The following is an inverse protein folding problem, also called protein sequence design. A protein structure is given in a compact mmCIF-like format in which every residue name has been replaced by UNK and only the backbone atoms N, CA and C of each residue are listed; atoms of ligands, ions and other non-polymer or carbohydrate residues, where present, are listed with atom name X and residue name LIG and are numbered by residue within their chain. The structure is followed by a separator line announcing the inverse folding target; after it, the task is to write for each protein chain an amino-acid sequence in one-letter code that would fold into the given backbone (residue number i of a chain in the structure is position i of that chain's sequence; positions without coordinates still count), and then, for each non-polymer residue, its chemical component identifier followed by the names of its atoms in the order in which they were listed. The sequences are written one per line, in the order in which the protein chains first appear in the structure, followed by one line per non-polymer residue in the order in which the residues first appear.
data_IF_343488531490
#
_entry.id   IF_343488531490
#
_cell.length_a   1.000
_cell.length_b   1.000
_cell.length_c   1.000
_cell.angle_alpha   90.00
_cell.angle_beta   90.00
_cell.angle_gamma   90.00
#
_symmetry.space_group_name_H-M   'P 1'
#
loop_
_entity.id
_entity.type
_entity.pdbx_description
1 polymer ?
#
# COMPACT_ATOMS: atom_id res chain seq x y z
N UNK A 1 -7.16 3.98 8.62
CA UNK A 1 -6.01 3.69 7.71
C UNK A 1 -5.50 4.46 6.54
N UNK A 2 -4.51 4.96 5.86
CA UNK A 2 -4.11 5.56 4.48
C UNK A 2 -3.23 5.10 3.60
N UNK A 3 -3.82 4.96 2.59
CA UNK A 3 -3.03 4.38 1.84
C UNK A 3 -2.89 5.65 0.47
N UNK A 4 -1.36 5.35 -0.17
CA UNK A 4 -0.86 6.51 -1.19
C UNK A 4 -0.49 5.43 -2.44
N UNK A 5 -1.25 5.75 -3.58
CA UNK A 5 -1.14 4.32 -4.41
C UNK A 5 -0.36 4.83 -5.31
N UNK A 6 0.74 4.53 -6.59
CA UNK A 6 1.47 4.98 -7.47
C UNK A 6 1.31 4.21 -8.76
N UNK A 7 1.21 4.64 -9.49
CA UNK A 7 1.16 3.68 -10.61
C UNK A 7 2.71 3.72 -11.16
N UNK A 8 3.19 2.10 -11.22
CA UNK A 8 4.34 2.32 -11.51
C UNK A 8 4.80 0.88 -12.79
N UNK A 9 5.58 1.32 -13.75
CA UNK A 9 6.41 0.42 -14.58
C UNK A 9 7.21 -1.09 -14.06
N UNK A 10 7.78 0.18 -12.87
CA UNK A 10 8.94 -1.03 -12.40
C UNK A 10 9.34 -0.05 -10.47
N UNK A 11 9.04 -0.85 -9.39
CA UNK A 11 9.31 -0.76 -8.51
C UNK A 11 9.95 -1.58 -7.62
N UNK A 12 11.47 -1.00 -6.45
CA UNK A 12 11.89 -1.91 -5.68
C UNK A 12 12.10 -1.55 -4.21
N UNK A 13 12.30 -2.20 -3.64
CA UNK A 13 12.49 -1.51 -1.94
C UNK A 13 13.96 -2.36 -1.68
N UNK A 14 15.21 -1.92 -1.55
CA UNK A 14 16.37 -2.05 -0.84
C UNK A 14 16.53 -1.74 0.66
N UNK A 15 17.63 -2.67 0.67
CA UNK A 15 17.65 -2.76 2.47
C UNK A 15 19.06 -2.76 2.48
N UNK A 16 20.63 -2.45 2.89
CA UNK A 16 22.17 -2.55 3.20
C UNK A 16 22.20 -2.51 1.68
N UNK A 17 21.64 -2.06 0.50
CA UNK A 17 22.29 -2.50 -0.90
C UNK A 17 21.45 -3.38 -1.46
N UNK A 18 20.52 -4.62 -0.88
CA UNK A 18 19.65 -5.53 -1.16
C UNK A 18 18.83 -5.51 -1.57
N UNK A 19 17.78 -5.96 -2.70
CA UNK A 19 16.54 -5.67 -3.13
C UNK A 19 15.88 -7.20 -1.99
N UNK A 20 15.11 -6.44 -1.37
CA UNK A 20 13.87 -7.24 -0.68
C UNK A 20 12.66 -7.54 -1.16
N UNK A 21 11.83 -6.29 -1.80
CA UNK A 21 10.84 -6.53 -3.12
C UNK A 21 11.18 -6.44 -3.72
N UNK A 22 10.48 -6.41 -5.20
CA UNK A 22 10.74 -5.60 -6.13
C UNK A 22 9.52 -6.30 -7.04
N UNK A 23 8.69 -5.56 -7.72
CA UNK A 23 7.76 -5.64 -8.93
C UNK A 23 8.02 -4.69 -10.39
N UNK A 24 7.41 -5.64 -10.95
CA UNK A 24 7.06 -4.83 -12.55
C UNK A 24 6.40 -4.08 -12.61
N UNK A 25 4.91 -4.45 -13.75
CA UNK A 25 3.54 -3.14 -13.65
C UNK A 25 2.79 -3.46 -12.55
N UNK A 26 2.54 -2.22 -12.52
CA UNK A 26 1.46 -2.27 -10.73
C UNK A 26 1.33 -1.19 -10.13
N UNK A 27 1.47 -1.70 -8.94
CA UNK A 27 1.25 0.10 -7.97
C UNK A 27 2.73 -0.50 -6.82
N UNK A 28 2.57 0.53 -6.55
CA UNK A 28 3.60 0.95 -4.98
C UNK A 28 3.00 1.55 -4.28
N UNK A 29 2.46 0.95 -3.09
CA UNK A 29 1.38 1.23 -1.91
C UNK A 29 2.21 2.01 -1.09
N UNK A 30 2.13 2.92 -0.75
CA UNK A 30 2.38 3.68 0.86
C UNK A 30 1.28 3.47 1.53
N UNK A 31 1.55 2.41 2.77
CA UNK A 31 0.32 2.11 3.55
C UNK A 31 0.77 2.41 5.08
N UNK A 32 -0.47 3.48 5.49
CA UNK A 32 -0.26 4.12 7.28
C UNK A 32 -1.41 3.50 7.99
N UNK A 33 -0.74 2.57 8.99
CA UNK A 33 -1.99 2.43 9.83
C UNK A 33 -2.54 3.45 11.30
N UNK A 34 -3.40 4.06 11.33
CA UNK A 34 -4.32 4.87 12.59
C UNK A 34 -4.17 4.21 13.61
N UNK A 35 -4.27 4.87 14.30
CA UNK A 35 -4.74 4.37 16.03
C UNK A 35 -6.82 4.14 15.58
N UNK A 36 -6.88 3.14 16.16
CA UNK A 36 -8.59 2.49 16.19
C UNK A 36 -8.42 2.18 14.65
N UNK A 37 -7.77 1.83 13.86
CA UNK A 37 -7.62 0.73 12.76
C UNK A 37 -8.23 -0.48 13.13
N UNK A 38 -8.99 -1.43 12.48
CA UNK A 38 -9.56 -2.47 12.47
C UNK A 38 -9.12 -3.24 11.12
N UNK A 39 -9.21 -4.38 11.23
CA UNK A 39 -9.39 -5.75 10.39
C UNK A 39 -10.71 -4.93 9.24
N UNK A 40 -11.75 -4.47 9.62
CA UNK A 40 -12.35 -3.84 8.76
C UNK A 40 -12.10 -3.05 7.55
N UNK A 41 -11.11 -2.06 8.54
CA UNK A 41 -10.44 -0.80 7.68
C UNK A 41 -9.85 -1.51 6.43
N UNK A 42 -8.89 -2.03 6.79
CA UNK A 42 -8.14 -2.92 5.88
C UNK A 42 -8.67 -3.43 4.62
N UNK A 43 -9.70 -4.09 5.52
CA UNK A 43 -10.81 -4.89 4.06
C UNK A 43 -11.32 -4.04 3.24
N UNK A 44 -11.62 -2.86 3.62
CA UNK A 44 -12.50 -1.97 2.74
C UNK A 44 -10.80 -1.56 1.20
N UNK A 45 -10.25 -0.93 1.84
CA UNK A 45 -8.62 -0.83 1.10
C UNK A 45 -8.57 -2.18 -0.35
N UNK A 46 -9.05 -3.31 0.50
CA UNK A 46 -8.52 -4.57 -0.38
C UNK A 46 -9.16 -5.10 -1.40
N UNK A 47 -10.53 -4.14 -0.80
CA UNK A 47 -11.61 -4.54 -2.01
C UNK A 47 -11.84 -3.45 -3.34
N UNK A 48 -11.36 -2.44 -2.49
CA UNK A 48 -10.79 -0.81 -3.80
C UNK A 48 -10.07 -1.12 -4.60
N UNK A 49 -8.74 -1.13 -4.30
CA UNK A 49 -7.10 -0.70 -4.25
C UNK A 49 -7.22 -1.83 -6.12
N UNK A 50 -7.36 -3.12 -5.43
CA UNK A 50 -6.77 -4.25 -7.15
C UNK A 50 -8.13 -3.06 -8.12
N UNK A 51 -9.39 -3.12 -7.84
CA UNK A 51 -10.59 -2.83 -8.71
C UNK A 51 -10.48 -1.52 -9.05
N UNK A 52 -9.81 -0.29 -8.67
CA UNK A 52 -9.00 0.95 -8.84
C UNK A 52 -9.06 0.78 -10.77
N UNK A 53 -9.67 1.63 -11.10
CA UNK A 53 -9.67 1.53 -12.82
C UNK A 53 -8.88 2.92 -13.53
N UNK A 54 -7.22 2.74 -13.25
CA UNK A 54 -6.37 3.66 -13.23
C UNK A 54 -5.38 3.40 -14.11
N UNK A 55 -4.94 2.52 -15.02
CA UNK A 55 -4.42 1.78 -16.27
C UNK A 55 -4.79 2.24 -17.13
N UNK A 56 -4.49 2.27 -18.35
CA UNK A 56 -5.21 2.90 -19.84
C UNK A 56 -5.33 1.58 -20.40
N UNK A 57 -6.10 1.60 -21.01
CA UNK A 57 -7.06 0.92 -22.39
C UNK A 57 -6.40 1.35 -23.08
N UNK A 58 -7.15 0.71 -24.41
CA UNK A 58 -6.71 0.64 -26.07
C UNK A 58 -6.27 2.15 -26.28
N UNK A 59 -7.55 2.47 -25.71
CA UNK A 59 -7.73 4.10 -25.93
C UNK A 59 -7.10 4.98 -25.52
N UNK A 60 -5.95 4.60 -24.38
CA UNK A 60 -5.34 5.89 -23.68
C UNK A 60 -6.34 6.39 -22.78
N UNK A 61 -7.83 5.83 -22.54
CA UNK A 61 -8.30 6.41 -21.08
C UNK A 61 -8.52 5.31 -20.35
N UNK A 62 -7.94 5.71 -19.03
CA UNK A 62 -7.68 4.98 -17.28
C UNK A 62 -9.16 4.19 -17.30
N UNK A 63 -9.04 3.34 -17.63
CA UNK A 63 -10.21 2.33 -17.21
C UNK A 63 -10.05 0.82 -17.00
N UNK A 64 -8.60 0.42 -16.83
CA UNK A 64 -8.30 -1.14 -16.27
C UNK A 64 -8.12 -0.75 -15.03
N UNK A 65 -8.03 -2.14 -14.65
CA UNK A 65 -7.51 -2.24 -12.71
C UNK A 65 -6.56 -2.88 -13.04
N UNK A 66 -5.82 -2.91 -11.93
CA UNK A 66 -4.28 -3.74 -11.38
C UNK A 66 -4.77 -5.45 -11.83
N UNK A 67 -6.30 -5.72 -11.29
CA UNK A 67 -6.04 -7.05 -11.46
C UNK A 67 -6.23 -7.28 -13.46
N UNK A 68 -6.66 -6.39 -14.24
CA UNK A 68 -7.03 -6.62 -15.59
C UNK A 68 -6.10 -6.54 -16.01
N UNK A 69 -4.97 -5.75 -15.40
CA UNK A 69 -3.66 -6.16 -16.56
C UNK A 69 -2.79 -6.89 -15.77
N UNK A 70 -3.26 -7.82 -15.04
CA UNK A 70 -2.55 -8.67 -14.30
C UNK A 70 -1.41 -8.18 -13.84
N UNK A 71 -1.52 -7.24 -12.67
CA UNK A 71 -0.60 -6.53 -12.38
C UNK A 71 -0.07 -7.07 -10.94
N UNK A 72 1.41 -6.29 -10.40
CA UNK A 72 1.95 -6.60 -9.33
C UNK A 72 1.65 -5.57 -8.23
N UNK A 73 1.90 -5.74 -6.91
CA UNK A 73 1.90 -4.83 -6.20
C UNK A 73 3.39 -5.16 -4.95
N UNK A 74 3.65 -3.52 -4.52
CA UNK A 74 4.55 -3.55 -3.69
C UNK A 74 4.11 -2.68 -2.53
N UNK A 75 3.87 -3.16 -1.29
CA UNK A 75 3.48 -2.15 -0.38
C UNK A 75 4.14 -2.25 0.66
N UNK A 76 5.17 -1.12 1.32
CA UNK A 76 5.72 -0.83 2.38
C UNK A 76 4.78 0.26 3.64
N UNK A 77 4.87 -0.01 4.24
CA UNK A 77 4.78 0.36 5.96
C UNK A 77 5.25 1.69 6.03
N UNK A 78 4.49 2.95 5.54
CA UNK A 78 4.84 4.33 5.97
C UNK A 78 3.68 4.96 7.19
N UNK A 79 4.43 5.03 8.35
CA UNK A 79 4.10 6.06 9.48
C UNK A 79 3.57 7.13 9.17
N UNK A 80 4.67 8.05 8.34
CA UNK A 80 4.50 9.33 8.30
C UNK A 80 3.64 9.56 7.58
N UNK A 81 2.64 9.00 6.72
CA UNK A 81 1.45 9.01 6.19
C UNK A 81 0.31 9.52 7.10
N UNK A 82 0.28 9.58 8.83
CA UNK A 82 -0.56 9.27 9.81
C UNK A 82 -0.03 10.65 10.53
N UNK A 83 0.93 12.02 9.87
CA UNK A 83 1.62 13.10 10.57
C UNK A 83 -0.04 14.20 11.02
N UNK A 84 0.33 14.48 11.59
CA UNK A 84 -0.83 15.81 11.76
C UNK A 84 0.04 16.75 11.98
N UNK A 85 0.04 17.83 10.52
CA UNK A 85 0.50 19.26 10.89
C UNK A 85 0.00 20.31 10.96
N UNK A 86 -1.51 20.17 11.93
CA UNK A 86 -2.56 21.02 11.92
C UNK A 86 -2.40 22.35 13.45
N UNK A 87 -1.53 21.79 14.22
CA UNK A 87 -0.87 22.51 15.20
C UNK A 87 0.83 22.68 14.90
N UNK A 88 1.34 23.97 14.79
CA UNK A 88 2.55 24.34 14.35
C UNK A 88 3.63 23.85 13.07
N UNK A 89 4.73 23.78 13.61
CA UNK A 89 5.71 23.41 12.35
C UNK A 89 6.15 22.02 12.51
N UNK A 90 5.57 21.17 13.62
CA UNK A 90 6.29 20.43 13.39
C UNK A 90 5.06 19.30 13.32
N UNK A 91 5.42 18.04 12.65
CA UNK A 91 4.23 16.80 12.66
C UNK A 91 4.60 16.15 13.36
N UNK A 92 3.09 15.64 14.21
CA UNK A 92 2.92 14.97 15.16
C UNK A 92 2.49 13.44 14.91
N UNK A 93 3.27 12.68 15.01
CA UNK A 93 2.52 11.31 14.89
C UNK A 93 1.73 10.62 16.25
N UNK A 94 0.90 11.37 16.96
CA UNK A 94 0.68 10.51 17.53
C UNK A 94 -0.89 9.70 17.49
N UNK A 95 -1.63 9.78 15.78
CA UNK A 95 -2.31 9.74 15.42
C UNK A 95 -2.13 8.06 14.65
N UNK A 96 -1.14 7.86 14.84
CA UNK A 96 -0.25 6.63 14.28
C UNK A 96 -0.61 5.64 15.23
N UNK A 97 -0.89 4.40 14.81
CA UNK A 97 -0.77 3.20 15.84
C UNK A 97 0.20 2.70 15.87
N UNK A 98 0.01 2.00 17.33
CA UNK A 98 1.41 1.33 17.83
C UNK A 98 2.07 0.44 16.88
N UNK A 99 3.52 0.41 17.06
CA UNK A 99 4.37 -0.31 15.98
C UNK A 99 3.67 -1.81 16.04
N UNK A 100 3.48 -2.34 17.03
CA UNK A 100 3.03 -3.83 16.84
C UNK A 100 1.56 -3.73 16.30
N UNK A 101 0.61 -3.23 16.60
CA UNK A 101 -0.20 -2.97 16.30
C UNK A 101 -0.81 -2.94 14.44
N UNK A 102 0.20 -1.65 14.11
CA UNK A 102 0.10 -1.05 13.03
C UNK A 102 0.76 -2.92 11.72
N UNK A 103 2.32 -3.21 12.34
CA UNK A 103 2.47 -4.60 11.94
C UNK A 103 1.53 -5.76 11.49
N UNK A 104 0.89 -5.69 12.80
CA UNK A 104 -0.12 -7.04 12.68
C UNK A 104 -1.01 -6.34 11.26
N UNK A 105 -2.23 -5.34 11.49
CA UNK A 105 -3.08 -5.05 10.20
C UNK A 105 -2.03 -4.73 8.66
N UNK A 106 -0.60 -4.49 8.69
CA UNK A 106 0.35 -4.27 7.51
C UNK A 106 0.26 -5.70 7.13
N UNK A 107 0.80 -6.74 7.92
CA UNK A 107 0.75 -8.23 7.42
C UNK A 107 -0.64 -9.09 6.87
N UNK A 108 -1.88 -8.33 7.71
CA UNK A 108 -3.42 -8.81 7.60
C UNK A 108 -3.61 -7.99 5.92
N UNK A 109 -3.18 -7.11 5.95
CA UNK A 109 -3.69 -5.96 4.50
C UNK A 109 -2.90 -7.02 3.57
N UNK A 110 -1.54 -7.05 3.56
CA UNK A 110 -0.57 -7.90 2.65
C UNK A 110 -0.99 -9.22 2.05
N UNK A 111 -1.73 -10.27 3.16
CA UNK A 111 -2.37 -11.77 2.95
C UNK A 111 -3.53 -11.50 2.22
N UNK A 112 -4.09 -10.04 2.73
CA UNK A 112 -6.00 -10.04 2.13
C UNK A 112 -5.74 -9.77 0.84
N UNK A 113 -4.73 -8.68 0.42
CA UNK A 113 -4.21 -8.75 -1.42
C UNK A 113 -4.24 -10.01 -2.03
N UNK A 114 -3.14 -10.71 -1.31
CA UNK A 114 -2.70 -12.32 -2.36
C UNK A 114 -4.48 -12.60 -2.49
N UNK A 115 -4.73 -12.92 -1.86
CA UNK A 115 -6.49 -13.63 -1.63
C UNK A 115 -7.24 -13.10 -2.75
N UNK A 116 -7.27 -11.53 -3.12
CA UNK A 116 -8.09 -11.18 -3.74
C UNK A 116 -8.01 -11.24 -4.95
N UNK A 117 -6.70 -12.07 -5.34
CA UNK A 117 -6.48 -12.70 -6.67
C UNK A 117 -5.13 -11.45 -7.46
N UNK A 118 -4.43 -10.94 -6.79
CA UNK A 118 -3.06 -9.90 -7.31
C UNK A 118 -2.39 -10.93 -7.57
N UNK A 119 -1.64 -10.73 -8.64
CA UNK A 119 -0.86 -12.11 -8.82
C UNK A 119 0.36 -11.72 -8.27
N UNK A 120 1.05 -10.96 -7.96
CA UNK A 120 2.68 -10.79 -7.18
C UNK A 120 2.28 -10.03 -6.31
N UNK A 121 2.38 -10.07 -4.80
CA UNK A 121 2.12 -8.96 -3.83
C UNK A 121 3.93 -9.18 -2.75
N UNK A 122 4.45 -7.77 -3.01
CA UNK A 122 6.02 -8.04 -2.16
C UNK A 122 5.94 -6.83 -1.04
N UNK A 123 6.40 -6.97 -0.43
CA UNK A 123 6.66 -6.02 0.58
C UNK A 123 8.34 -5.39 1.15
N UNK A 124 8.52 -4.60 1.92
CA UNK A 124 10.16 -4.70 2.73
C UNK A 124 9.89 -4.76 3.89
N UNK A 125 10.67 -4.58 4.69
CA UNK A 125 10.61 -4.12 6.29
C UNK A 125 9.94 -3.66 6.94
N UNK A 126 9.26 -4.16 7.47
CA UNK A 126 8.50 -3.15 8.91
C UNK A 126 9.07 -2.14 9.56
N UNK A 127 9.14 -1.02 9.50
CA UNK A 127 9.92 0.23 10.45
C UNK A 127 10.73 1.44 9.81
#
# INVERSE_FOLDING_TARGET
MKAVIQRVIKSDVKINGKTVGEIGNGFMILLGVMQGDTKADADKLVKKIPNLRIFEDENGKMNLSCLDINGEMLVVSQFTLCADCSHGRRPSFIKSAPPEEANTLYEYFVEELKKAGVSKVETGEFG
#
